data_IF_214317410344
#
_entry.id   IF_214317410344
#
_cell.length_a   1.000
_cell.length_b   1.000
_cell.length_c   1.000
_cell.angle_alpha   90.00
_cell.angle_beta   90.00
_cell.angle_gamma   90.00
#
_symmetry.space_group_name_H-M   'P 1'
#
loop_
_entity.id
_entity.type
_entity.pdbx_description
1 polymer ?
#
# COMPACT_ATOMS: atom_id res chain seq x y z
N UNK A 1 -0.64 7.56 -0.54
CA UNK A 1 0.39 6.54 -1.00
C UNK A 1 0.60 7.33 -2.84
N UNK A 2 1.54 7.36 -3.46
CA UNK A 2 1.55 7.09 -5.07
C UNK A 2 2.78 6.51 -4.93
N UNK A 3 2.42 5.54 -5.54
CA UNK A 3 3.58 4.70 -5.71
C UNK A 3 4.81 4.50 -7.10
N UNK A 4 5.79 5.18 -7.46
CA UNK A 4 6.11 5.46 -8.81
C UNK A 4 7.15 4.75 -8.86
N UNK A 5 7.79 4.30 -10.23
CA UNK A 5 9.26 3.37 -9.94
C UNK A 5 10.70 4.82 -10.59
N UNK A 6 10.54 5.34 -10.85
CA UNK A 6 11.54 6.49 -10.88
C UNK A 6 10.57 7.92 -10.04
N UNK A 7 11.51 8.62 -8.91
CA UNK A 7 11.49 10.00 -8.78
C UNK A 7 10.97 11.18 -9.81
N UNK A 8 12.01 11.11 -10.68
CA UNK A 8 12.03 12.18 -11.56
C UNK A 8 11.06 12.36 -12.80
N UNK A 9 10.66 10.66 -13.17
CA UNK A 9 9.97 10.72 -14.68
C UNK A 9 8.30 10.86 -13.94
N UNK A 10 8.55 10.19 -12.63
CA UNK A 10 7.26 9.61 -11.40
C UNK A 10 6.29 8.55 -13.13
N UNK A 11 7.04 8.01 -13.22
CA UNK A 11 6.11 6.83 -14.07
C UNK A 11 5.37 5.73 -12.95
N UNK A 12 4.19 5.48 -12.88
CA UNK A 12 3.24 5.12 -11.89
C UNK A 12 3.95 3.44 -11.70
N UNK A 13 3.79 3.16 -10.69
CA UNK A 13 4.23 1.47 -10.27
C UNK A 13 3.10 0.98 -10.15
N UNK A 14 2.29 1.02 -11.56
CA UNK A 14 1.20 0.02 -11.12
C UNK A 14 1.09 -1.08 -10.55
N UNK A 15 2.00 -2.42 -11.66
CA UNK A 15 2.13 -3.46 -11.27
C UNK A 15 2.70 -4.24 -9.71
N UNK A 16 3.50 -2.89 -9.47
CA UNK A 16 4.03 -3.34 -8.02
C UNK A 16 2.90 -3.00 -7.43
N UNK A 17 2.04 -1.96 -7.39
CA UNK A 17 1.25 -1.56 -6.15
C UNK A 17 0.09 -2.50 -6.50
N UNK A 18 -0.54 -3.35 -7.75
CA UNK A 18 -0.89 -4.34 -7.74
C UNK A 18 -0.77 -5.63 -6.57
N UNK A 19 1.09 -6.22 -7.04
CA UNK A 19 1.32 -7.09 -5.75
C UNK A 19 1.20 -6.19 -4.53
N UNK A 20 1.67 -5.26 -3.75
CA UNK A 20 1.58 -4.68 -2.92
C UNK A 20 0.43 -4.76 -2.04
N UNK A 21 -0.73 -4.58 -3.16
CA UNK A 21 -2.44 -4.41 -2.70
C UNK A 21 -3.23 -5.71 -2.36
N UNK A 22 -2.58 -6.80 -3.12
CA UNK A 22 -2.87 -7.90 -2.78
C UNK A 22 -2.52 -8.74 -1.70
N UNK A 23 -0.97 -8.59 -1.57
CA UNK A 23 -0.25 -9.14 -0.50
C UNK A 23 -0.83 -8.26 1.36
N UNK A 24 -1.15 -6.91 1.19
CA UNK A 24 -1.83 -6.50 1.60
C UNK A 24 -3.28 -7.02 2.19
N UNK A 25 -3.91 -7.35 1.62
CA UNK A 25 -5.02 -7.83 1.79
C UNK A 25 -5.15 -9.33 2.14
N UNK A 26 -4.28 -10.11 1.39
CA UNK A 26 -3.87 -11.83 2.04
C UNK A 26 -3.60 -11.41 3.47
N UNK A 27 -2.92 -10.45 4.39
CA UNK A 27 -2.55 -10.19 5.42
C UNK A 27 -3.60 -9.48 6.13
N UNK A 28 -4.82 -9.10 5.34
CA UNK A 28 -5.74 -8.65 6.53
C UNK A 28 -5.69 -7.26 6.11
N UNK A 29 -5.34 -6.79 5.59
CA UNK A 29 -5.71 -5.08 5.22
C UNK A 29 -5.47 -4.77 3.97
N UNK A 30 -6.97 -3.95 4.00
CA UNK A 30 -7.80 -3.61 2.48
C UNK A 30 -7.48 -2.01 2.60
N UNK A 31 -6.58 -1.62 1.32
CA UNK A 31 -6.55 -0.39 0.73
C UNK A 31 -7.84 0.06 -0.62
N UNK A 32 -8.13 1.35 -0.22
CA UNK A 32 -8.88 2.08 -1.59
C UNK A 32 -7.91 2.14 -2.27
N UNK A 33 -8.23 1.52 -3.81
CA UNK A 33 -6.65 1.97 -4.98
C UNK A 33 -7.38 2.68 -5.87
N UNK A 34 -6.24 3.63 -6.58
CA UNK A 34 -6.60 4.52 -7.58
C UNK A 34 -5.46 4.44 -8.55
N UNK A 35 -5.61 5.01 -9.58
CA UNK A 35 -4.83 4.84 -10.87
C UNK A 35 -4.03 3.45 -11.15
N UNK A 36 -4.96 2.34 -11.49
CA UNK A 36 -4.84 1.15 -11.99
C UNK A 36 -3.55 0.57 -10.73
N UNK A 37 -3.31 0.51 -9.59
CA UNK A 37 -2.20 -0.05 -8.55
C UNK A 37 -1.89 1.18 -7.95
N UNK A 38 -1.42 2.19 -8.88
CA UNK A 38 -0.23 3.07 -8.34
C UNK A 38 -0.17 4.00 -7.09
N UNK A 39 -1.53 4.01 -6.64
CA UNK A 39 -2.35 4.84 -5.49
C UNK A 39 -2.92 4.47 -4.57
N UNK A 40 -2.45 4.05 -3.66
CA UNK A 40 -3.12 3.62 -2.18
C UNK A 40 -3.82 4.49 -1.47
N UNK A 41 -4.91 4.54 -0.64
CA UNK A 41 -5.77 5.38 -0.19
C UNK A 41 -5.38 4.43 0.93
N UNK A 42 -5.38 4.75 2.18
CA UNK A 42 -5.34 4.67 3.59
C UNK A 42 -6.14 5.66 4.09
N UNK A 43 -8.06 4.88 4.48
CA UNK A 43 -8.98 5.83 5.36
C UNK A 43 -9.64 5.01 6.23
N UNK A 44 -8.66 4.98 7.29
CA UNK A 44 -9.44 3.93 8.29
C UNK A 44 -10.81 4.22 8.84
N UNK A 45 -11.42 4.18 9.87
CA UNK A 45 -13.19 4.88 10.34
C UNK A 45 -12.00 5.56 11.42
N UNK A 46 -12.60 6.76 12.01
CA UNK A 46 -12.38 7.41 13.20
C UNK A 46 -12.15 6.49 14.79
N UNK A 47 -12.79 5.65 14.45
CA UNK A 47 -12.96 4.84 15.27
C UNK A 47 -11.72 3.56 15.82
N UNK A 48 -10.75 3.97 14.95
CA UNK A 48 -9.05 2.91 14.92
C UNK A 48 -8.28 3.35 15.60
N UNK A 49 -8.42 2.56 16.61
CA UNK A 49 -7.54 2.72 17.33
C UNK A 49 -5.38 2.84 16.99
N UNK A 50 -4.91 3.25 17.80
CA UNK A 50 -3.37 3.33 17.42
C UNK A 50 -2.41 2.25 17.26
N UNK A 51 -2.66 1.56 17.94
CA UNK A 51 -1.99 -0.04 17.86
C UNK A 51 -2.89 -1.27 16.62
N UNK A 52 -3.96 -0.56 16.15
CA UNK A 52 -4.81 -0.84 14.92
C UNK A 52 -3.81 -0.54 13.65
N UNK A 53 -3.11 0.99 14.12
CA UNK A 53 -3.17 1.57 12.75
C UNK A 53 -1.34 1.22 12.84
N UNK A 54 -0.77 0.96 13.66
CA UNK A 54 0.72 0.22 13.80
C UNK A 54 0.77 -0.97 12.91
N UNK A 55 -0.14 -1.67 13.49
CA UNK A 55 -0.58 -3.29 12.58
C UNK A 55 -0.72 -3.13 11.10
N UNK A 56 -1.28 -2.19 10.76
CA UNK A 56 -1.48 -2.08 9.52
C UNK A 56 -0.63 -0.99 8.75
N UNK A 57 0.55 -0.47 9.82
CA UNK A 57 1.57 0.03 8.96
C UNK A 57 2.91 -1.17 8.76
N UNK A 58 2.50 -2.23 9.95
CA UNK A 58 3.90 -3.56 9.68
C UNK A 58 3.32 -4.29 8.38
N UNK A 59 1.99 -4.40 8.36
CA UNK A 59 1.72 -4.97 6.76
C UNK A 59 2.08 -4.58 5.60
N UNK A 60 1.91 -3.08 5.81
CA UNK A 60 2.33 -2.34 4.94
C UNK A 60 3.88 -2.63 3.81
N UNK A 61 4.42 -2.14 5.32
CA UNK A 61 5.77 -2.14 5.54
C UNK A 61 6.93 -3.67 4.63
N UNK A 62 6.05 -5.13 5.10
CA UNK A 62 6.39 -6.28 4.72
C UNK A 62 6.32 -6.39 3.49
N UNK A 63 4.58 -5.61 2.60
CA UNK A 63 4.77 -5.94 1.66
C UNK A 63 5.54 -4.74 0.55
N UNK A 64 5.68 -3.82 1.09
CA UNK A 64 7.00 -2.99 0.49
C UNK A 64 8.20 -3.56 0.21
N UNK A 65 8.47 -4.02 1.31
CA UNK A 65 10.06 -4.37 1.07
C UNK A 65 9.97 -5.92 0.28
N UNK A 66 9.05 -6.46 0.31
CA UNK A 66 9.15 -7.62 -0.54
C UNK A 66 9.08 -7.44 -2.27
N UNK A 67 8.04 -6.06 -2.14
CA UNK A 67 8.13 -6.01 -3.55
C UNK A 67 9.71 -5.05 -3.85
N UNK A 68 10.75 -4.99 -3.70
CA UNK A 68 11.81 -4.11 -3.10
C UNK A 68 12.78 -4.84 -3.63
N UNK A 69 12.58 -6.03 -3.37
CA UNK A 69 13.40 -7.40 -3.63
C UNK A 69 13.62 -7.68 -5.17
#
# INVERSE_FOLDING_TARGET
MELVRDRQTREPATTEGKAITERCLQNGLIFSVRREGSVLRFVPPASTTEDQIDQALDILADALEEASR
#
